data_IF_757765744763
#
_entry.id   IF_757765744763
#
_cell.length_a   1.000
_cell.length_b   1.000
_cell.length_c   1.000
_cell.angle_alpha   90.00
_cell.angle_beta   90.00
_cell.angle_gamma   90.00
#
_symmetry.space_group_name_H-M   'P 1'
#
loop_
_entity.id
_entity.type
_entity.pdbx_description
1 polymer ?
#
# COMPACT_ATOMS: atom_id res chain seq x y z
N UNK A 1 -5.23 -30.33 -5.74
CA UNK A 1 -5.56 -29.17 -6.49
C UNK A 1 -5.75 -27.80 -6.04
N UNK A 2 -4.76 -26.81 -6.48
CA UNK A 2 -4.87 -25.42 -6.39
C UNK A 2 -5.17 -25.03 -7.29
N UNK A 3 -7.09 -24.63 -7.03
CA UNK A 3 -7.68 -23.58 -8.27
C UNK A 3 -6.99 -22.55 -8.09
N UNK A 4 -6.78 -21.78 -8.93
CA UNK A 4 -6.71 -20.17 -8.87
C UNK A 4 -8.17 -19.48 -9.01
N UNK A 5 -9.01 -19.95 -9.69
CA UNK A 5 -9.92 -19.10 -9.25
C UNK A 5 -10.96 -18.85 -8.12
N UNK A 6 -10.45 -19.86 -7.54
CA UNK A 6 -11.47 -19.64 -5.98
C UNK A 6 -10.70 -18.33 -5.08
N UNK A 7 -11.86 -18.38 -4.07
CA UNK A 7 -11.53 -16.96 -3.43
C UNK A 7 -10.45 -17.41 -1.83
N UNK A 8 -9.80 -16.52 -1.38
CA UNK A 8 -9.36 -16.63 -0.60
C UNK A 8 -9.67 -15.29 0.79
N UNK A 9 -9.84 -16.17 2.07
CA UNK A 9 -9.52 -14.85 3.21
C UNK A 9 -8.41 -14.15 3.62
N UNK A 10 -8.27 -13.15 3.64
CA UNK A 10 -6.96 -12.47 4.37
C UNK A 10 -7.86 -11.87 5.76
N UNK A 11 -7.23 -11.77 6.74
CA UNK A 11 -7.61 -11.25 8.07
C UNK A 11 -6.25 -10.20 8.37
N UNK A 12 -6.63 -9.12 8.77
CA UNK A 12 -5.62 -8.11 8.53
C UNK A 12 -5.92 -7.34 10.02
N UNK A 13 -4.65 -6.75 10.60
CA UNK A 13 -4.66 -6.01 11.63
C UNK A 13 -4.78 -7.01 13.40
N UNK A 14 -5.09 -6.55 14.33
CA UNK A 14 -4.96 -7.01 15.89
C UNK A 14 -6.68 -7.40 15.91
N UNK A 15 -7.83 -6.40 14.89
CA UNK A 15 -8.91 -6.64 15.32
C UNK A 15 -9.65 -8.07 14.26
N UNK A 16 -8.06 -8.76 13.23
CA UNK A 16 -8.54 -9.46 12.48
C UNK A 16 -9.52 -8.92 11.35
N UNK A 17 -9.80 -7.81 10.82
CA UNK A 17 -10.79 -7.45 9.99
C UNK A 17 -10.36 -7.93 8.40
N UNK A 18 -11.62 -8.64 7.82
CA UNK A 18 -11.92 -9.88 6.76
C UNK A 18 -12.02 -9.27 5.55
N UNK A 19 -11.14 -9.85 4.90
CA UNK A 19 -11.06 -9.08 3.12
C UNK A 19 -11.08 -10.46 2.47
N UNK A 20 -12.32 -10.34 1.55
CA UNK A 20 -12.19 -11.51 0.59
C UNK A 20 -11.91 -11.23 -0.57
N UNK A 21 -10.76 -11.87 -1.35
CA UNK A 21 -10.03 -11.59 -2.39
C UNK A 21 -9.74 -13.16 -3.58
N UNK A 22 -9.74 -12.94 -4.69
CA UNK A 22 -9.72 -13.71 -5.67
C UNK A 22 -7.92 -14.41 -5.35
N UNK A 23 -7.85 -15.48 -5.21
CA UNK A 23 -6.38 -15.54 -5.09
C UNK A 23 -5.46 -15.79 -6.67
N UNK A 24 -6.30 -15.76 -7.33
CA UNK A 24 -5.37 -15.59 -9.03
C UNK A 24 -5.12 -14.45 -8.64
N UNK A 25 -5.94 -13.11 -8.39
CA UNK A 25 -5.24 -11.80 -8.68
C UNK A 25 -3.85 -11.31 -8.01
N UNK A 26 -4.49 -12.07 -6.56
CA UNK A 26 -2.98 -11.85 -5.32
C UNK A 26 -2.06 -12.85 -5.43
N UNK A 27 -1.85 -13.82 -6.07
CA UNK A 27 -0.74 -14.79 -6.19
C UNK A 27 -0.25 -14.18 -7.92
N UNK A 28 -0.86 -13.89 -8.91
CA UNK A 28 -0.14 -13.15 -10.11
C UNK A 28 0.50 -12.02 -9.91
N UNK A 29 0.38 -11.23 -8.97
CA UNK A 29 1.10 -10.17 -8.60
C UNK A 29 2.18 -10.25 -6.98
N UNK A 30 1.78 -10.88 -6.45
CA UNK A 30 2.53 -11.42 -4.90
C UNK A 30 3.00 -12.35 -4.92
N UNK A 31 4.15 -12.70 -4.54
CA UNK A 31 4.81 -13.99 -4.37
C UNK A 31 5.11 -14.37 -3.03
N UNK A 32 4.33 -13.85 -2.02
CA UNK A 32 4.15 -13.88 -1.00
C UNK A 32 3.02 -14.93 -1.22
N UNK A 33 1.65 -14.68 -1.43
CA UNK A 33 0.50 -14.85 -1.68
C UNK A 33 0.47 -15.87 -2.62
N UNK A 34 1.17 -15.70 -3.63
CA UNK A 34 1.92 -17.43 -4.44
C UNK A 34 2.15 -18.64 -3.86
N UNK A 35 3.44 -18.36 -2.94
CA UNK A 35 3.77 -19.23 -2.16
C UNK A 35 3.51 -19.63 -1.11
N UNK A 36 2.26 -18.35 0.15
CA UNK A 36 1.43 -18.98 1.06
C UNK A 36 0.16 -19.98 0.62
N UNK A 37 -0.17 -19.49 -0.66
CA UNK A 37 -1.52 -20.32 -1.20
C UNK A 37 -0.97 -21.71 -1.94
N UNK A 38 0.39 -22.22 -2.29
CA UNK A 38 1.24 -22.80 -3.08
C UNK A 38 1.63 -24.04 -2.32
N UNK A 39 0.79 -24.92 -1.73
CA UNK A 39 1.13 -26.49 -1.25
C UNK A 39 0.24 -26.77 0.15
N UNK A 40 0.75 -28.19 -0.04
CA UNK A 40 -0.03 -28.81 0.79
C UNK A 40 0.28 -28.88 2.10
N UNK A 41 1.72 -28.53 2.34
CA UNK A 41 2.55 -28.25 3.39
C UNK A 41 2.21 -27.46 4.39
N UNK A 42 1.15 -25.92 3.72
CA UNK A 42 0.63 -24.82 4.67
C UNK A 42 -0.52 -25.34 4.79
N UNK A 43 -0.74 -24.33 5.84
CA UNK A 43 -2.13 -24.69 6.16
C UNK A 43 -3.08 -23.18 5.88
N UNK A 44 -2.23 -22.24 5.48
CA UNK A 44 -2.84 -21.53 4.54
C UNK A 44 -3.93 -21.86 3.13
N UNK A 45 -2.74 -22.85 2.67
CA UNK A 45 -3.21 -23.42 1.77
C UNK A 45 -4.58 -24.34 1.69
N UNK A 46 -4.71 -24.60 2.80
CA UNK A 46 -5.74 -25.49 3.08
C UNK A 46 -6.94 -24.86 3.84
N UNK A 47 -6.59 -23.98 4.65
CA UNK A 47 -7.62 -23.31 5.26
C UNK A 47 -7.86 -22.00 4.45
N UNK A 48 -7.79 -21.77 3.33
CA UNK A 48 -7.67 -20.43 2.60
C UNK A 48 -8.20 -19.40 3.44
N UNK A 49 -6.64 -19.38 4.42
CA UNK A 49 -7.19 -17.64 5.32
C UNK A 49 -5.93 -17.30 5.51
N UNK A 50 -5.36 -16.53 5.45
CA UNK A 50 -4.08 -15.39 5.06
C UNK A 50 -4.07 -14.86 6.40
N UNK A 51 -3.17 -14.80 7.17
CA UNK A 51 -3.18 -13.66 8.45
C UNK A 51 -1.83 -12.94 8.28
N UNK A 52 -2.78 -11.38 8.34
CA UNK A 52 -1.23 -10.23 8.55
C UNK A 52 -1.67 -9.94 9.74
N UNK A 53 -1.71 -9.81 11.19
CA UNK A 53 -1.78 -9.21 12.23
C UNK A 53 -1.43 -8.01 12.45
N UNK A 54 -0.26 -7.34 11.93
CA UNK A 54 0.83 -6.30 12.49
C UNK A 54 0.58 -5.30 11.06
N UNK A 55 -0.62 -5.58 10.24
CA UNK A 55 -0.72 -4.95 9.08
C UNK A 55 -1.84 -4.16 9.43
N UNK A 56 -1.99 -2.71 8.45
CA UNK A 56 -2.84 -1.99 8.66
C UNK A 56 -4.14 -2.18 7.60
N UNK A 57 -5.42 -2.14 8.09
CA UNK A 57 -6.44 -2.69 7.42
C UNK A 57 -7.08 -1.68 6.29
N UNK A 58 -6.55 -0.44 6.79
CA UNK A 58 -6.53 0.69 5.70
C UNK A 58 -5.88 0.75 4.80
N UNK A 59 -4.40 0.30 4.80
CA UNK A 59 -3.70 0.40 3.91
C UNK A 59 -3.37 -1.33 2.51
N UNK A 60 -4.10 -2.40 3.47
CA UNK A 60 -4.64 -3.27 2.97
C UNK A 60 -5.59 -3.57 1.91
N UNK A 61 -6.61 -2.81 2.70
CA UNK A 61 -7.94 -2.15 1.51
C UNK A 61 -7.11 -1.47 0.15
N UNK A 62 -6.42 -0.75 0.28
CA UNK A 62 -5.92 0.27 -1.04
C UNK A 62 -4.96 -0.71 -1.36
N UNK A 63 -3.93 -1.40 -0.69
CA UNK A 63 -3.19 -2.36 -1.93
C UNK A 63 -4.57 -3.06 -2.74
N UNK A 64 -5.51 -4.13 -2.24
CA UNK A 64 -6.34 -5.03 -2.88
C UNK A 64 -6.74 -3.84 -3.96
N UNK A 65 -7.59 -2.76 -3.78
CA UNK A 65 -7.97 -1.60 -4.91
C UNK A 65 -6.75 -1.59 -6.35
N UNK A 66 -5.34 -1.48 -5.86
CA UNK A 66 -4.64 -1.77 -6.40
C UNK A 66 -4.27 -2.89 -7.36
N UNK A 67 -4.60 -4.13 -6.55
CA UNK A 67 -4.58 -5.27 -7.08
C UNK A 67 -5.43 -5.31 -8.14
N UNK A 68 -6.83 -4.93 -8.08
CA UNK A 68 -7.78 -4.95 -8.71
C UNK A 68 -8.05 -3.95 -10.03
N UNK A 69 -7.47 -2.68 -10.16
CA UNK A 69 -8.06 -1.56 -10.96
C UNK A 69 -7.11 -0.64 -11.33
N UNK A 70 -5.48 -1.31 -10.94
CA UNK A 70 -4.28 -1.20 -11.10
C UNK A 70 -4.05 0.48 -11.10
N UNK A 71 -5.03 1.13 -10.22
CA UNK A 71 -4.73 2.61 -9.26
C UNK A 71 -4.80 2.68 -7.97
N UNK A 72 -4.27 3.51 -7.84
CA UNK A 72 -4.13 4.12 -6.20
C UNK A 72 -4.83 5.27 -6.33
N UNK A 73 -6.28 5.46 -5.43
CA UNK A 73 -6.82 6.49 -5.69
C UNK A 73 -6.32 7.15 -4.61
N UNK A 74 -5.65 8.49 -4.40
CA UNK A 74 -5.40 9.49 -4.25
C UNK A 74 -6.44 10.73 -3.94
N UNK A 75 -6.26 11.22 -3.17
CA UNK A 75 -7.07 12.53 -2.76
C UNK A 75 -7.16 14.11 -3.82
N UNK A 76 -6.07 13.61 -4.73
CA UNK A 76 -5.91 14.35 -5.88
C UNK A 76 -7.45 15.12 -6.49
N UNK A 77 -8.60 14.23 -6.40
CA UNK A 77 -9.95 15.02 -7.13
C UNK A 77 -10.08 15.78 -6.32
N UNK A 78 -10.37 16.36 -5.02
CA UNK A 78 -10.57 17.05 -4.20
C UNK A 78 -9.79 18.27 -3.71
N UNK A 79 -8.45 17.80 -3.81
CA UNK A 79 -7.50 19.09 -2.81
C UNK A 79 -6.80 20.15 -3.79
N UNK A 80 -7.56 19.64 -5.48
CA UNK A 80 -6.85 20.99 -6.73
C UNK A 80 -7.98 22.04 -6.83
N UNK A 81 -8.97 22.11 -5.93
CA UNK A 81 -9.77 23.06 -5.70
C UNK A 81 -9.01 24.30 -4.65
N UNK A 82 -8.21 25.02 -4.96
CA UNK A 82 -7.13 26.13 -3.68
C UNK A 82 -7.80 26.76 -2.75
N UNK A 83 -9.38 27.32 -3.22
CA UNK A 83 -10.33 27.77 -2.49
C UNK A 83 -11.45 27.09 -1.33
N UNK A 84 -11.32 25.96 -2.07
CA UNK A 84 -12.25 25.03 -1.22
C UNK A 84 -11.57 24.74 0.35
N UNK A 85 -10.67 24.72 0.80
CA UNK A 85 -9.87 24.30 2.13
C UNK A 85 -8.87 25.02 2.72
N UNK A 86 -9.10 25.04 4.11
CA UNK A 86 -7.99 25.96 5.11
C UNK A 86 -6.68 25.65 4.62
N UNK A 87 -5.60 25.86 4.83
CA UNK A 87 -4.42 25.93 4.00
C UNK A 87 -3.21 24.84 5.45
N UNK A 88 -4.03 24.93 6.97
CA UNK A 88 -3.44 23.82 7.65
C UNK A 88 -4.37 22.50 7.21
N UNK A 89 -5.54 22.47 7.20
CA UNK A 89 -6.20 21.28 6.47
C UNK A 89 -5.02 20.61 5.59
N UNK A 90 -5.49 21.14 4.52
CA UNK A 90 -4.62 20.79 3.10
C UNK A 90 -3.09 20.28 3.76
N UNK A 91 -2.71 20.86 4.66
CA UNK A 91 -1.40 20.31 4.83
C UNK A 91 -1.17 19.30 5.97
N UNK A 92 -1.93 18.77 6.35
CA UNK A 92 -2.15 17.13 7.20
C UNK A 92 -2.63 16.88 6.52
N UNK A 93 -4.08 17.02 5.30
CA UNK A 93 -4.64 15.70 4.67
C UNK A 93 -3.14 15.33 3.56
N UNK A 94 -2.56 16.50 3.58
CA UNK A 94 -1.18 15.95 2.60
C UNK A 94 0.18 14.79 3.65
N UNK A 95 0.44 15.46 4.85
CA UNK A 95 0.41 14.59 5.25
C UNK A 95 0.34 12.84 5.66
N UNK A 96 -1.38 12.77 5.79
CA UNK A 96 -1.46 11.42 5.86
C UNK A 96 -1.51 10.71 5.12
N UNK A 97 -1.74 11.25 3.31
CA UNK A 97 -1.74 10.77 2.14
C UNK A 97 0.12 10.37 1.98
N UNK A 98 0.61 11.09 2.63
CA UNK A 98 1.91 10.23 2.32
C UNK A 98 2.66 9.49 3.26
N UNK A 99 1.67 9.12 4.52
CA UNK A 99 1.92 8.20 5.29
C UNK A 99 1.02 7.25 4.68
N UNK A 100 -0.09 7.39 4.24
CA UNK A 100 -0.71 5.88 3.39
C UNK A 100 -0.03 5.37 2.40
N UNK A 101 0.68 6.26 1.60
CA UNK A 101 1.84 5.65 0.36
C UNK A 101 2.69 5.23 0.76
N UNK A 102 3.11 5.70 1.59
CA UNK A 102 4.84 4.84 2.38
C UNK A 102 4.03 3.71 2.91
N UNK A 103 3.48 3.42 3.97
CA UNK A 103 2.18 2.36 4.39
C UNK A 103 2.53 0.85 3.30
N UNK A 104 2.04 1.68 2.30
CA UNK A 104 1.61 1.01 1.08
C UNK A 104 2.73 0.17 0.24
N UNK A 105 3.66 1.31 0.30
CA UNK A 105 5.01 0.66 -0.40
C UNK A 105 5.23 -0.10 0.61
N UNK A 106 5.41 -0.23 1.64
CA UNK A 106 6.23 -1.03 2.55
C UNK A 106 5.37 -2.55 2.72
N UNK A 107 4.27 -2.51 3.14
CA UNK A 107 3.11 -3.98 2.39
C UNK A 107 4.04 -4.24 1.47
N UNK A 108 4.13 -3.62 0.19
CA UNK A 108 4.61 -4.00 -1.21
C UNK A 108 5.16 -4.48 -1.23
N UNK A 109 6.51 -4.10 0.04
CA UNK A 109 7.60 -5.60 0.30
C UNK A 109 7.62 -6.50 1.04
N UNK A 110 7.17 -6.00 1.92
CA UNK A 110 6.59 -7.94 2.82
C UNK A 110 5.56 -8.53 1.93
N UNK A 111 5.16 -7.66 1.19
CA UNK A 111 4.08 -8.86 0.26
C UNK A 111 5.05 -9.50 -1.33
N UNK A 112 5.86 -8.84 -1.47
CA UNK A 112 6.77 -9.07 -2.33
C UNK A 112 5.70 -8.72 -4.20
N UNK A 113 5.50 -7.39 -3.89
CA UNK A 113 5.19 -6.90 -5.42
C UNK A 113 5.48 -5.73 -5.34
N UNK A 114 6.47 -5.53 -6.64
CA UNK A 114 6.47 -4.64 -7.32
C UNK A 114 5.93 -3.59 -7.94
N UNK A 115 4.83 -4.41 -7.98
CA UNK A 115 3.60 -3.46 -9.09
C UNK A 115 3.19 -2.07 -8.21
N UNK A 116 2.80 -2.64 -7.08
CA UNK A 116 2.41 -1.76 -5.94
C UNK A 116 3.36 -0.87 -5.81
N UNK A 117 4.58 -1.48 -5.34
CA UNK A 117 6.08 -0.19 -4.87
C UNK A 117 5.96 0.67 -5.84
N UNK A 118 6.15 0.45 -7.00
CA UNK A 118 6.55 1.47 -7.95
C UNK A 118 5.25 2.63 -8.20
N UNK A 119 4.24 1.43 -7.75
CA UNK A 119 2.89 2.85 -8.39
C UNK A 119 2.95 3.82 -7.14
N UNK A 120 3.08 3.25 -6.43
CA UNK A 120 3.61 3.48 -4.76
C UNK A 120 4.16 5.33 -4.75
N UNK A 121 5.48 4.84 -5.28
CA UNK A 121 6.39 6.12 -5.67
C UNK A 121 6.01 6.59 -6.48
N UNK A 122 5.24 5.90 -7.59
CA UNK A 122 5.16 6.70 -8.85
C UNK A 122 3.69 8.11 -8.11
N UNK A 123 2.74 7.89 -7.51
CA UNK A 123 2.17 8.78 -6.79
C UNK A 123 2.40 9.44 -5.72
N UNK A 124 3.69 9.10 -5.02
CA UNK A 124 4.45 10.13 -3.75
C UNK A 124 5.03 11.16 -4.52
N UNK A 125 5.75 10.96 -5.87
CA UNK A 125 6.64 11.93 -7.26
C UNK A 125 5.28 12.80 -7.42
N UNK A 126 3.90 12.20 -7.83
CA UNK A 126 2.77 12.86 -8.64
C UNK A 126 2.60 13.91 -7.65
N UNK A 127 2.38 13.42 -6.21
CA UNK A 127 1.58 14.54 -4.92
C UNK A 127 2.79 15.53 -4.74
N UNK A 128 3.85 14.83 -4.45
CA UNK A 128 4.97 16.04 -4.58
C UNK A 128 4.96 17.57 -5.53
N UNK A 129 4.59 17.18 -6.44
CA UNK A 129 4.27 17.66 -7.72
C UNK A 129 3.07 18.95 -7.13
N UNK A 130 2.41 18.77 -6.39
CA UNK A 130 1.33 19.57 -6.60
C UNK A 130 1.37 20.80 -5.75
N UNK A 131 0.45 21.73 -5.83
CA UNK A 131 0.72 23.46 -5.42
C UNK A 131 -0.36 23.43 -4.89
N UNK A 132 -0.33 24.20 -3.54
CA UNK A 132 -1.94 24.75 -2.54
C UNK A 132 -0.72 26.39 -2.63
N UNK A 133 -1.97 27.08 -3.19
CA UNK A 133 -1.57 28.47 -3.25
C UNK A 133 0.38 28.95 -3.17
N UNK A 134 0.46 28.15 -4.13
CA UNK A 134 1.78 28.17 -5.00
C UNK A 134 3.01 27.66 -3.93
N UNK A 135 2.14 26.85 -3.05
CA UNK A 135 3.32 26.45 -1.97
C UNK A 135 3.03 24.59 -2.29
N UNK A 136 4.62 24.05 -2.00
CA UNK A 136 4.73 22.40 -2.18
C UNK A 136 4.59 22.53 -0.97
N UNK A 137 3.90 20.94 -0.92
CA UNK A 137 4.02 19.68 0.82
C UNK A 137 4.89 18.85 0.53
N UNK A 138 5.96 18.79 0.42
CA UNK A 138 7.03 17.49 0.82
C UNK A 138 6.71 16.16 1.83
N UNK A 139 6.75 14.89 1.47
CA UNK A 139 7.07 14.16 3.08
C UNK A 139 7.71 14.69 3.68
N UNK A 140 7.34 14.47 5.30
CA UNK A 140 8.24 14.69 6.50
C UNK A 140 8.83 13.94 6.72
N UNK A 141 10.35 13.69 7.61
CA UNK A 141 10.85 13.06 7.97
C UNK A 141 10.70 11.79 9.46
N UNK A 142 8.94 12.06 9.32
CA UNK A 142 7.96 10.89 9.89
C UNK A 142 8.21 9.70 8.85
N UNK A 143 7.80 10.35 7.71
CA UNK A 143 8.01 9.57 6.41
C UNK A 143 8.95 8.74 6.72
N UNK A 144 10.14 9.01 6.24
CA UNK A 144 11.15 8.63 6.04
C UNK A 144 11.51 7.78 7.22
N UNK A 145 11.39 8.22 8.39
CA UNK A 145 11.38 6.86 9.41
C UNK A 145 10.87 5.75 9.29
N UNK A 146 8.62 5.78 8.85
CA UNK A 146 8.71 4.83 8.26
C UNK A 146 9.17 3.79 6.95
N UNK A 147 9.45 4.35 6.00
CA UNK A 147 10.06 3.46 5.42
C UNK A 147 11.62 3.01 5.90
N UNK A 148 11.84 3.29 6.85
CA UNK A 148 13.04 3.28 6.72
C UNK A 148 13.15 1.74 8.10
N UNK A 149 12.23 1.28 8.99
CA UNK A 149 11.64 1.07 9.83
C UNK A 149 11.19 -0.47 9.01
N UNK A 150 10.47 0.12 8.37
CA UNK A 150 8.79 -1.19 7.42
C UNK A 150 10.02 -1.91 6.31
N UNK A 151 11.53 -1.70 5.92
CA UNK A 151 11.83 -2.12 4.58
C UNK A 151 13.64 -2.39 4.84
N UNK A 152 13.62 -3.41 3.75
CA UNK A 152 15.42 -3.60 4.25
C UNK A 152 16.02 -2.77 3.83
N UNK A 153 17.15 -2.93 4.61
CA UNK A 153 18.48 -1.66 3.94
C UNK A 153 19.06 -1.21 2.86
N UNK A 154 18.77 -2.26 1.76
CA UNK A 154 18.88 -2.49 0.47
C UNK A 154 17.58 -1.95 -0.66
N UNK A 155 16.53 -1.17 0.24
CA UNK A 155 15.04 -1.33 -0.68
C UNK A 155 15.08 0.11 -1.20
N UNK A 156 15.05 0.04 -2.69
CA UNK A 156 15.50 1.13 -3.60
C UNK A 156 15.04 2.92 -3.15
N UNK A 157 13.76 2.82 -2.41
CA UNK A 157 12.78 3.63 -2.04
C UNK A 157 13.75 4.78 -0.82
N UNK A 158 14.65 4.00 0.25
CA UNK A 158 15.51 4.68 1.14
C UNK A 158 16.57 5.23 0.49
N UNK A 159 17.09 5.43 -1.00
CA UNK A 159 17.69 6.01 -1.55
C UNK A 159 16.55 7.21 -2.51
N UNK A 160 15.71 7.17 -3.00
CA UNK A 160 15.05 8.07 -3.71
C UNK A 160 14.23 9.12 -2.44
N UNK A 161 14.26 8.99 -1.10
CA UNK A 161 13.63 10.00 -0.31
C UNK A 161 15.04 10.57 0.35
N UNK A 162 16.23 10.72 -0.22
CA UNK A 162 17.51 11.52 0.42
C UNK A 162 17.97 12.39 -0.89
N UNK A 163 17.45 11.61 -2.09
CA UNK A 163 18.02 12.62 -3.33
C UNK A 163 16.79 13.70 -3.60
#
# INVERSE_FOLDING_TARGET
SFDPASMVTVRVGADQQTFAAHASFLCTRSDFFRTALSGERWQEAKSRIVNLPDDNPKIFEMYLGHVYTRKIDTARTELDDPYAMDAAVYKATMQEEYADLFQLYVLGEKLLDNSVKDAAISAVFKRAEGRYNGCRCSPSTKHLALVYEGTPAGSPCRRILID
#
